data_IF_392753315133
#
_entry.id   IF_392753315133
#
_cell.length_a   1.000
_cell.length_b   1.000
_cell.length_c   1.000
_cell.angle_alpha   90.00
_cell.angle_beta   90.00
_cell.angle_gamma   90.00
#
_symmetry.space_group_name_H-M   'P 1'
#
loop_
_entity.id
_entity.type
_entity.pdbx_description
1 polymer ?
#
# COMPACT_ATOMS: atom_id res chain seq x y z
N UNK A 1 6.50 -25.90 -9.01
CA UNK A 1 7.82 -25.89 -10.11
C UNK A 1 8.23 -24.48 -10.04
N UNK A 2 9.03 -23.74 -9.60
CA UNK A 2 9.50 -23.08 -9.13
C UNK A 2 8.83 -21.91 -8.24
N UNK A 3 9.34 -22.31 -6.61
CA UNK A 3 9.35 -21.41 -5.85
C UNK A 3 9.84 -19.93 -6.12
N UNK A 4 9.49 -18.56 -6.12
CA UNK A 4 10.36 -17.90 -6.63
C UNK A 4 10.84 -17.53 -4.82
N UNK A 5 12.04 -17.47 -4.71
CA UNK A 5 12.86 -17.22 -3.17
C UNK A 5 12.64 -15.86 -3.48
N UNK A 6 11.42 -16.06 -2.19
CA UNK A 6 10.86 -14.41 -1.36
C UNK A 6 12.47 -14.66 -0.44
N UNK A 7 13.20 -13.05 -0.41
CA UNK A 7 14.18 -13.02 0.89
C UNK A 7 13.61 -13.39 1.98
N UNK A 8 14.06 -14.07 2.65
CA UNK A 8 13.71 -14.24 3.72
C UNK A 8 13.53 -13.43 4.63
N UNK A 9 12.89 -12.53 5.30
CA UNK A 9 12.24 -11.22 5.85
C UNK A 9 12.75 -11.77 7.61
N UNK A 10 13.81 -11.56 8.04
CA UNK A 10 14.81 -12.44 9.57
C UNK A 10 13.18 -12.18 10.41
N UNK A 11 13.28 -13.03 10.82
CA UNK A 11 12.10 -13.17 11.84
C UNK A 11 12.15 -11.87 13.34
N UNK A 12 13.49 -11.75 13.57
CA UNK A 12 14.01 -10.38 14.57
C UNK A 12 13.76 -8.70 13.79
N UNK A 13 13.56 -8.94 12.36
CA UNK A 13 13.36 -7.89 11.56
C UNK A 13 11.68 -7.91 11.83
N UNK A 14 10.94 -8.41 11.86
CA UNK A 14 9.71 -8.37 11.93
C UNK A 14 9.48 -8.28 13.43
N UNK A 15 10.01 -8.84 14.28
CA UNK A 15 9.37 -8.58 15.62
C UNK A 15 9.83 -7.08 16.15
N UNK A 16 10.83 -6.33 15.22
CA UNK A 16 11.40 -5.10 16.01
C UNK A 16 10.15 -4.39 15.32
N UNK A 17 9.94 -4.70 13.91
CA UNK A 17 8.72 -3.77 12.96
C UNK A 17 7.02 -3.59 13.72
N UNK A 18 6.69 -4.93 14.70
CA UNK A 18 6.07 -5.10 15.23
C UNK A 18 5.98 -4.23 16.76
N UNK A 19 7.12 -4.21 17.11
CA UNK A 19 6.95 -3.66 18.22
C UNK A 19 7.53 -2.23 18.04
N UNK A 20 7.82 -1.64 16.76
CA UNK A 20 7.75 0.07 16.35
C UNK A 20 6.31 0.21 15.86
N UNK A 21 5.13 -0.75 15.50
CA UNK A 21 4.08 -0.43 15.28
C UNK A 21 3.54 0.02 16.46
N UNK A 22 3.77 -0.94 17.11
CA UNK A 22 2.56 -0.80 18.36
C UNK A 22 3.01 0.10 19.12
N UNK A 23 4.14 0.99 19.15
CA UNK A 23 4.30 1.81 20.26
C UNK A 23 4.16 3.31 19.36
N UNK A 24 4.14 3.37 18.10
CA UNK A 24 4.67 4.29 17.73
C UNK A 24 3.32 5.07 16.24
N UNK A 25 2.42 3.44 15.63
CA UNK A 25 1.36 3.49 15.30
C UNK A 25 1.81 3.19 13.56
N UNK A 26 2.91 3.41 13.24
CA UNK A 26 3.71 3.08 12.43
C UNK A 26 5.19 2.00 12.10
N UNK A 27 5.02 1.31 11.41
CA UNK A 27 6.51 0.73 10.48
C UNK A 27 7.04 0.63 9.47
N UNK A 28 8.36 0.53 9.38
CA UNK A 28 8.79 0.30 7.68
C UNK A 28 9.21 -1.29 7.42
N UNK A 29 8.98 -2.01 7.27
CA UNK A 29 10.06 -3.03 7.07
C UNK A 29 10.49 -3.24 5.50
N UNK A 30 11.75 -3.01 5.81
CA UNK A 30 12.71 -2.90 4.12
C UNK A 30 12.64 -4.17 3.49
N UNK A 31 12.68 -4.50 1.93
CA UNK A 31 13.65 -5.56 1.38
C UNK A 31 12.43 -6.44 1.16
N UNK A 32 10.83 -6.60 1.55
CA UNK A 32 10.29 -7.61 1.13
C UNK A 32 10.10 -8.09 0.53
N UNK A 33 10.27 -6.83 -0.96
CA UNK A 33 10.71 -7.24 -2.73
C UNK A 33 11.73 -7.02 -3.24
N UNK A 34 12.52 -7.94 -3.84
CA UNK A 34 13.64 -7.28 -4.97
C UNK A 34 13.39 -6.31 -5.85
N UNK A 35 14.31 -5.36 -6.23
CA UNK A 35 14.42 -4.41 -7.29
C UNK A 35 13.58 -4.79 -8.36
N UNK A 36 14.21 -6.14 -8.77
CA UNK A 36 13.03 -6.72 -10.25
C UNK A 36 11.64 -6.56 -9.84
N UNK A 37 11.60 -7.53 -8.64
CA UNK A 37 9.93 -7.53 -8.40
C UNK A 37 9.25 -6.34 -8.80
N UNK A 38 10.11 -5.36 -7.72
CA UNK A 38 9.61 -3.76 -7.42
C UNK A 38 9.12 -2.82 -8.73
N UNK A 39 10.34 -3.36 -9.82
CA UNK A 39 10.18 -3.06 -11.53
C UNK A 39 8.99 -3.72 -11.98
N UNK A 40 8.65 -5.09 -11.76
CA UNK A 40 7.68 -5.64 -12.60
C UNK A 40 6.55 -4.87 -12.52
N UNK A 41 6.38 -5.11 -10.85
CA UNK A 41 4.98 -4.35 -10.39
C UNK A 41 4.72 -2.60 -10.83
N UNK A 42 5.71 -1.95 -11.16
CA UNK A 42 5.73 -0.60 -11.67
C UNK A 42 5.10 -1.11 -13.03
N UNK A 43 6.20 -1.69 -13.91
CA UNK A 43 5.44 -1.91 -15.16
C UNK A 43 3.77 -2.80 -15.60
N UNK A 44 3.72 -3.27 -14.13
CA UNK A 44 1.96 -3.59 -13.74
C UNK A 44 0.68 -2.79 -13.83
N UNK A 45 1.40 -1.77 -12.92
CA UNK A 45 0.55 -0.45 -12.72
C UNK A 45 0.37 0.41 -13.61
N UNK A 46 1.35 0.80 -14.63
CA UNK A 46 1.00 1.28 -15.66
C UNK A 46 -0.12 0.72 -16.73
N UNK A 47 -0.01 -0.67 -17.04
CA UNK A 47 -0.82 -1.41 -17.58
C UNK A 47 -1.85 -1.10 -16.98
N UNK A 48 -2.27 -1.19 -15.72
CA UNK A 48 -3.55 -1.23 -15.05
C UNK A 48 -4.16 0.05 -14.91
N UNK A 49 -3.49 1.53 -15.18
CA UNK A 49 -3.89 2.83 -15.34
C UNK A 49 -4.20 2.86 -16.53
N UNK A 50 -3.89 2.27 -17.86
CA UNK A 50 -4.18 2.24 -19.03
C UNK A 50 -5.59 1.49 -19.54
N UNK A 51 -5.13 0.35 -18.46
CA UNK A 51 -7.21 -0.69 -18.32
C UNK A 51 -8.32 -0.13 -17.83
N UNK A 52 -7.93 1.07 -16.17
CA UNK A 52 -8.57 1.36 -15.83
C UNK A 52 -9.33 2.25 -16.51
N UNK A 53 -8.27 3.54 -17.34
CA UNK A 53 -8.64 4.75 -18.77
C UNK A 53 -9.85 3.72 -19.42
N UNK A 54 -9.39 2.61 -20.12
CA UNK A 54 -9.73 1.96 -20.69
C UNK A 54 -11.67 1.34 -20.31
N UNK A 55 -11.59 1.56 -19.33
CA UNK A 55 -12.90 1.18 -18.27
C UNK A 55 -13.66 2.18 -18.47
N UNK A 56 -12.99 3.40 -18.31
CA UNK A 56 -13.76 4.92 -18.09
C UNK A 56 -14.00 5.14 -16.18
N UNK A 57 -12.83 4.50 -15.53
CA UNK A 57 -12.33 4.85 -14.28
C UNK A 57 -11.23 6.38 -14.17
N UNK A 58 -11.96 7.01 -13.62
CA UNK A 58 -10.74 8.04 -13.89
C UNK A 58 -9.57 7.71 -13.09
N UNK A 59 -8.83 8.33 -13.31
CA UNK A 59 -7.07 8.57 -12.72
C UNK A 59 -6.65 9.41 -12.25
N UNK A 60 -7.68 10.34 -11.81
CA UNK A 60 -7.45 11.78 -11.10
C UNK A 60 -8.65 12.16 -11.04
N UNK A 61 -9.27 12.87 -10.01
CA UNK A 61 -9.90 13.22 -8.96
C UNK A 61 -9.92 14.40 -8.49
N UNK A 62 -10.43 15.54 -9.21
CA UNK A 62 -10.33 17.04 -9.09
C UNK A 62 -11.04 17.45 -7.37
N UNK A 63 -11.98 16.90 -6.93
CA UNK A 63 -12.13 17.07 -5.63
C UNK A 63 -11.19 16.47 -4.81
N UNK A 64 -10.46 15.01 -4.57
CA UNK A 64 -9.84 14.53 -4.19
C UNK A 64 -7.62 14.83 -4.03
N UNK A 65 -7.74 15.27 -5.34
CA UNK A 65 -6.56 15.53 -5.95
C UNK A 65 -6.04 16.82 -5.51
N UNK A 66 -4.85 17.27 -5.12
CA UNK A 66 -4.50 18.67 -5.24
C UNK A 66 -3.89 19.27 -6.39
N UNK A 67 -3.91 18.24 -7.36
CA UNK A 67 -3.50 18.93 -8.62
C UNK A 67 -3.53 17.81 -9.67
N UNK A 68 -3.07 17.64 -10.90
CA UNK A 68 -3.34 16.83 -12.16
C UNK A 68 -1.98 15.80 -11.78
N UNK A 69 -1.03 16.18 -11.14
CA UNK A 69 0.40 15.44 -11.40
C UNK A 69 0.40 14.09 -10.35
N UNK A 70 -1.24 13.88 -9.74
CA UNK A 70 -1.65 12.65 -8.85
C UNK A 70 -2.00 11.42 -9.75
N UNK A 71 -1.80 10.47 -9.89
CA UNK A 71 -2.44 9.10 -10.82
C UNK A 71 -3.09 8.03 -9.60
N UNK A 72 -4.31 8.05 -9.95
CA UNK A 72 -5.01 6.60 -8.83
C UNK A 72 -5.72 6.34 -9.75
N UNK A 73 -5.15 4.56 -8.96
CA UNK A 73 -5.54 3.37 -9.71
C UNK A 73 -6.72 2.70 -8.82
N UNK A 74 -7.95 2.47 -9.07
CA UNK A 74 -8.73 1.68 -8.28
C UNK A 74 -8.58 0.48 -8.70
N UNK A 75 -9.32 -0.79 -7.40
CA UNK A 75 -9.86 -2.11 -7.83
C UNK A 75 -8.28 -2.61 -8.53
N UNK A 76 -7.10 -2.85 -7.94
CA UNK A 76 -5.81 -3.27 -8.52
C UNK A 76 -6.02 -4.65 -8.16
N UNK A 77 -6.76 -5.69 -7.79
CA UNK A 77 -6.58 -7.04 -7.66
C UNK A 77 -7.53 -7.68 -8.43
N UNK A 78 -8.60 -6.56 -9.40
CA UNK A 78 -9.04 -6.93 -10.58
C UNK A 78 -8.42 -6.73 -11.98
N UNK A 79 -7.67 -5.86 -11.93
CA UNK A 79 -6.41 -5.37 -12.68
C UNK A 79 -5.36 -6.06 -13.47
N UNK A 80 -4.71 -6.75 -12.40
CA UNK A 80 -3.69 -7.96 -12.66
C UNK A 80 -3.60 -8.78 -11.28
N UNK A 81 -3.22 -10.16 -11.59
CA UNK A 81 -2.37 -10.65 -10.67
C UNK A 81 -1.55 -10.43 -9.48
N UNK A 82 -0.96 -9.76 -10.23
CA UNK A 82 0.40 -9.53 -8.76
C UNK A 82 0.23 -8.96 -7.87
N UNK A 83 -1.00 -7.94 -7.82
CA UNK A 83 -1.73 -7.33 -6.88
C UNK A 83 -2.52 -8.25 -6.05
N UNK A 84 -3.10 -8.88 -6.49
CA UNK A 84 -3.38 -10.31 -5.47
C UNK A 84 -2.16 -10.94 -4.75
N UNK A 85 -0.95 -11.21 -5.46
CA UNK A 85 -0.04 -11.37 -4.73
C UNK A 85 0.36 -10.93 -3.77
N UNK A 86 0.77 -9.29 -3.89
CA UNK A 86 0.84 -8.35 -3.20
C UNK A 86 -0.04 -8.67 -1.81
N UNK A 87 -1.09 -7.99 -2.06
CA UNK A 87 -2.36 -7.84 -0.82
C UNK A 87 -2.06 -9.86 -0.26
N UNK A 88 -2.08 -10.54 -0.81
CA UNK A 88 -1.68 -11.95 0.08
C UNK A 88 -0.41 -12.16 0.62
N UNK A 89 0.65 -11.04 0.54
CA UNK A 89 1.97 -11.63 0.57
C UNK A 89 2.25 -11.76 2.39
N UNK A 90 2.92 -12.62 2.52
CA UNK A 90 2.88 -12.87 3.99
C UNK A 90 3.17 -12.72 5.39
N UNK A 91 4.48 -11.61 5.03
CA UNK A 91 4.91 -10.56 5.53
C UNK A 91 3.66 -9.40 5.94
N UNK A 92 3.33 -9.07 5.11
CA UNK A 92 2.01 -8.28 5.11
C UNK A 92 0.85 -8.51 6.04
N UNK A 93 0.30 -9.72 5.43
CA UNK A 93 -0.62 -10.23 6.08
C UNK A 93 -0.17 -10.61 7.71
N UNK A 94 1.27 -10.69 8.20
CA UNK A 94 1.50 -10.81 9.29
C UNK A 94 1.53 -9.68 10.18
N UNK A 95 1.88 -8.92 9.26
CA UNK A 95 2.17 -7.04 10.07
C UNK A 95 0.49 -7.02 10.72
N UNK A 96 -0.32 -7.65 9.90
CA UNK A 96 -1.95 -6.94 9.58
C UNK A 96 -2.29 -8.07 10.55
N UNK A 97 -2.12 -9.26 11.05
CA UNK A 97 -2.72 -10.04 11.94
C UNK A 97 -2.06 -9.83 13.60
N UNK A 98 -0.89 -8.92 13.34
CA UNK A 98 -0.42 -8.79 14.69
C UNK A 98 -1.07 -7.36 15.12
N UNK A 99 -1.77 -6.80 14.10
CA UNK A 99 -2.63 -5.32 14.75
C UNK A 99 -4.10 -5.56 14.97
N UNK A 100 -4.53 -6.47 13.93
CA UNK A 100 -5.99 -6.63 13.91
C UNK A 100 -6.72 -8.13 14.09
N UNK A 101 -5.74 -8.97 14.60
CA UNK A 101 -5.68 -10.31 14.73
C UNK A 101 -5.76 -11.02 13.52
N UNK A 102 -6.35 -12.81 14.10
CA UNK A 102 -6.57 -13.41 12.53
C UNK A 102 -7.60 -13.61 11.15
N UNK A 103 -8.41 -12.79 12.07
CA UNK A 103 -9.70 -12.56 11.07
C UNK A 103 -9.74 -11.21 10.75
N UNK A 104 -9.46 -10.94 9.38
CA UNK A 104 -9.86 -8.96 9.07
C UNK A 104 -10.06 -9.55 7.45
N UNK A 105 -10.59 -8.38 6.89
CA UNK A 105 -11.20 -8.11 5.67
C UNK A 105 -10.39 -6.83 5.27
N UNK A 106 -9.82 -7.32 4.03
CA UNK A 106 -9.31 -6.31 2.93
C UNK A 106 -10.55 -5.40 2.52
N UNK A 107 -10.41 -3.87 2.34
CA UNK A 107 -11.24 -2.84 2.50
C UNK A 107 -11.60 -2.65 0.89
N UNK A 108 -10.19 -2.00 0.92
CA UNK A 108 -9.60 -1.62 -0.41
C UNK A 108 -8.16 -1.93 -0.89
N UNK A 109 -8.01 -1.73 -2.00
CA UNK A 109 -6.52 -2.02 -2.74
C UNK A 109 -6.20 -1.19 -3.87
N UNK A 110 -5.31 0.43 -3.58
CA UNK A 110 -5.38 1.17 -4.45
C UNK A 110 -3.87 1.70 -4.78
N UNK A 111 -3.65 2.13 -5.94
CA UNK A 111 -2.12 2.53 -6.30
C UNK A 111 -2.57 4.11 -5.92
N UNK A 112 -1.64 5.06 -5.61
CA UNK A 112 -1.41 6.96 -5.64
C UNK A 112 0.17 6.96 -6.32
N UNK A 113 0.08 7.46 -7.42
CA UNK A 113 1.27 7.81 -8.07
C UNK A 113 1.36 9.36 -8.12
N UNK A 114 2.51 9.44 -7.14
CA UNK A 114 2.85 10.87 -7.00
C UNK A 114 3.92 11.34 -8.51
N UNK A 115 3.75 11.72 -9.26
CA UNK A 115 4.54 12.33 -9.95
C UNK A 115 5.17 13.81 -9.98
N UNK A 116 6.20 14.17 -10.75
CA UNK A 116 6.70 15.74 -10.16
C UNK A 116 5.82 16.83 -10.44
N UNK A 117 6.16 17.51 -9.12
CA UNK A 117 4.95 18.16 -8.78
C UNK A 117 4.20 18.16 -8.37
N UNK A 118 3.28 16.69 -7.78
CA UNK A 118 2.49 16.65 -6.59
C UNK A 118 2.96 17.25 -5.17
N UNK A 119 2.00 17.37 -4.92
CA UNK A 119 1.34 18.50 -3.58
C UNK A 119 1.41 17.48 -2.57
N UNK A 120 1.66 17.47 -1.24
CA UNK A 120 1.13 16.70 0.14
C UNK A 120 -0.32 17.32 0.53
N UNK A 121 -1.00 16.09 0.85
CA UNK A 121 -2.21 15.97 0.94
C UNK A 121 -2.07 16.40 2.73
N UNK A 122 -3.38 17.56 2.72
CA UNK A 122 -3.36 17.62 3.93
C UNK A 122 -3.39 16.36 5.30
N UNK A 123 -3.22 16.65 6.20
CA UNK A 123 -2.90 15.83 7.54
C UNK A 123 -4.35 15.31 8.00
N UNK A 124 -4.48 14.28 7.90
CA UNK A 124 -5.68 13.27 8.37
C UNK A 124 -5.42 11.93 8.54
N UNK A 125 -6.48 11.64 9.43
CA UNK A 125 -6.42 9.98 9.91
C UNK A 125 -7.36 9.20 8.96
N UNK A 126 -7.27 8.45 8.36
CA UNK A 126 -7.99 7.61 7.37
C UNK A 126 -8.98 6.74 7.86
N UNK A 127 -8.83 6.49 9.47
CA UNK A 127 -10.05 6.19 9.84
C UNK A 127 -11.15 6.88 10.67
N UNK A 128 -11.18 8.45 10.46
CA UNK A 128 -12.52 9.48 10.42
C UNK A 128 -13.32 9.01 9.21
N UNK A 129 -12.65 8.61 8.31
CA UNK A 129 -13.48 8.74 7.46
C UNK A 129 -14.76 7.65 7.37
N UNK A 130 -14.49 6.68 8.60
CA UNK A 130 -15.47 5.44 8.64
C UNK A 130 -15.82 5.35 10.12
N UNK A 131 -14.80 6.00 10.85
CA UNK A 131 -15.27 5.72 12.65
C UNK A 131 -16.08 6.89 12.84
N UNK A 132 -16.81 7.20 13.45
CA UNK A 132 -16.92 8.68 14.29
C UNK A 132 -16.01 8.43 15.87
N UNK A 133 -15.87 9.37 15.95
CA UNK A 133 -14.88 9.98 17.95
C UNK A 133 -15.65 9.19 18.77
N UNK A 134 -15.22 8.55 19.78
CA UNK A 134 -13.52 8.32 20.02
C UNK A 134 -13.35 6.94 19.06
N UNK A 135 -12.52 7.15 18.79
CA UNK A 135 -11.56 5.66 17.85
C UNK A 135 -10.82 4.91 19.15
N UNK A 136 -11.66 4.05 19.73
CA UNK A 136 -10.93 3.43 20.77
C UNK A 136 -10.30 2.44 20.67
N UNK A 137 -9.89 2.12 19.71
CA UNK A 137 -9.29 0.68 19.24
C UNK A 137 -8.68 0.52 17.39
N UNK A 138 -8.09 -0.32 17.35
CA UNK A 138 -7.54 -0.41 16.09
C UNK A 138 -8.82 -1.10 15.05
N UNK A 139 -9.44 -0.20 14.22
CA UNK A 139 -10.26 -1.62 13.81
C UNK A 139 -9.74 -1.43 12.11
N UNK A 140 -9.01 -0.30 11.94
CA UNK A 140 -8.57 -0.17 10.21
C UNK A 140 -6.77 -0.13 10.67
N UNK A 141 -5.28 -0.66 9.38
CA UNK A 141 -4.75 -0.45 9.21
C UNK A 141 -4.06 0.03 7.86
N UNK A 142 -3.25 0.53 7.05
CA UNK A 142 -2.65 0.56 5.75
C UNK A 142 -1.41 -0.79 5.94
N UNK A 143 -1.77 -1.18 4.90
CA UNK A 143 -0.02 -1.25 4.39
C UNK A 143 -0.08 -0.59 3.03
N UNK A 144 1.08 -0.07 2.85
CA UNK A 144 1.72 0.69 1.92
C UNK A 144 3.12 -0.10 1.24
N UNK A 145 2.73 -0.39 -0.41
CA UNK A 145 3.89 -0.66 -0.86
C UNK A 145 4.71 0.21 -1.11
N UNK A 146 6.08 0.70 -1.20
CA UNK A 146 7.16 1.51 -1.19
C UNK A 146 7.97 0.93 -2.57
N UNK A 147 7.11 1.51 -4.05
CA UNK A 147 8.15 0.66 -5.51
C UNK A 147 9.36 1.02 -5.74
N UNK A 148 9.36 2.97 -5.51
CA UNK A 148 10.84 3.77 -5.07
C UNK A 148 11.36 4.26 -3.86
N UNK A 149 12.81 4.64 -4.29
CA UNK A 149 13.15 5.05 -3.06
C UNK A 149 12.78 6.65 -2.36
N UNK A 150 11.71 6.64 -1.33
CA UNK A 150 11.25 7.93 -0.97
C UNK A 150 12.21 8.44 0.15
N UNK A 151 12.80 9.39 -0.68
CA UNK A 151 13.19 10.71 0.14
C UNK A 151 12.42 11.74 0.30
N UNK A 152 12.73 12.76 1.05
CA UNK A 152 12.80 14.13 1.62
C UNK A 152 12.97 14.76 0.25
N UNK A 153 12.49 15.63 -0.89
CA UNK A 153 13.70 16.37 -1.67
C UNK A 153 13.48 17.86 -1.23
N UNK A 154 15.15 18.72 -1.04
CA UNK A 154 15.32 19.67 -0.69
C UNK A 154 14.67 20.60 -1.43
#
# INVERSE_FOLDING_TARGET
MAGHCFDAVRQEQLAEAKAKFKQDGWAVVPNIIDDTKAKEVVDRLWKAKEESERRGDPTYLDWLDPNSSNVLIFYLMELDSIFRELIAHPVAVEMVQSALGQTFLISNYTANIALPRSKSMGLYSDLSLQCPDPCLSTWRLNVVWCLHDMYRSH
#
